data_IF_867353549360
#
_entry.id   IF_867353549360
#
_cell.length_a   1.000
_cell.length_b   1.000
_cell.length_c   1.000
_cell.angle_alpha   90.00
_cell.angle_beta   90.00
_cell.angle_gamma   90.00
#
_symmetry.space_group_name_H-M   'P 1'
#
loop_
_entity.id
_entity.type
_entity.pdbx_description
1 polymer ?
#
# COMPACT_ATOMS: atom_id res chain seq x y z
N UNK A 1 -1.55 -9.23 9.56
CA UNK A 1 -1.79 -8.79 8.15
C UNK A 1 -1.78 -7.32 7.76
N UNK A 2 -1.36 -6.90 6.30
CA UNK A 2 -1.44 -5.29 6.15
C UNK A 2 -3.04 -4.98 5.68
N UNK A 3 -3.48 -3.61 6.18
CA UNK A 3 -4.87 -3.44 5.97
C UNK A 3 -5.09 -3.25 4.27
N UNK A 4 -3.99 -2.82 3.32
CA UNK A 4 -3.47 -3.20 1.90
C UNK A 4 -4.05 -4.48 1.47
N UNK A 5 -3.08 -5.17 1.98
CA UNK A 5 -3.25 -6.43 2.05
C UNK A 5 -5.02 -7.35 1.52
N UNK A 6 -5.06 -7.09 2.90
CA UNK A 6 -6.68 -7.33 3.10
C UNK A 6 -7.45 -7.03 2.35
N UNK A 7 -7.65 -5.85 1.70
CA UNK A 7 -8.26 -4.77 0.61
C UNK A 7 -8.14 -5.55 -0.52
N UNK A 8 -6.92 -5.74 -0.82
CA UNK A 8 -6.28 -6.57 -2.22
C UNK A 8 -7.07 -7.64 -2.39
N UNK A 9 -6.84 -8.41 -1.29
CA UNK A 9 -7.61 -9.98 -1.72
C UNK A 9 -9.15 -9.99 -1.22
N UNK A 10 -9.81 -8.95 -0.77
CA UNK A 10 -11.33 -8.83 -1.19
C UNK A 10 -11.60 -8.50 -2.28
N UNK A 11 -10.65 -7.27 -2.84
CA UNK A 11 -10.73 -7.13 -4.15
C UNK A 11 -10.89 -8.30 -5.71
N UNK A 12 -9.39 -9.05 -4.98
CA UNK A 12 -9.49 -10.17 -5.67
C UNK A 12 -10.66 -11.16 -6.19
N UNK A 13 -11.39 -11.33 -4.84
CA UNK A 13 -12.40 -12.22 -4.78
C UNK A 13 -13.99 -11.64 -5.39
N UNK A 14 -14.10 -10.36 -5.71
CA UNK A 14 -15.09 -9.71 -6.48
C UNK A 14 -15.15 -9.20 -8.14
N UNK A 15 -13.33 -8.89 -8.56
CA UNK A 15 -13.23 -8.62 -9.51
C UNK A 15 -12.18 -9.23 -10.27
N UNK A 16 -11.74 -10.18 -9.82
CA UNK A 16 -10.91 -11.15 -10.19
C UNK A 16 -9.27 -10.64 -9.89
N UNK A 17 -7.96 -11.39 -10.05
CA UNK A 17 -7.23 -11.37 -9.75
C UNK A 17 -5.99 -10.32 -10.35
N UNK A 18 -6.34 -10.02 -11.99
CA UNK A 18 -5.71 -9.48 -12.94
C UNK A 18 -6.20 -7.88 -12.38
N UNK A 19 -7.39 -7.24 -12.05
CA UNK A 19 -7.93 -5.66 -11.79
C UNK A 19 -7.29 -5.75 -10.53
N UNK A 20 -7.15 -6.77 -9.46
CA UNK A 20 -7.31 -6.56 -8.23
C UNK A 20 -5.66 -6.07 -7.97
N UNK A 21 -4.47 -7.20 -8.88
CA UNK A 21 -3.15 -6.70 -8.83
C UNK A 21 -3.05 -4.93 -9.49
N UNK A 22 -3.50 -4.62 -10.70
CA UNK A 22 -3.71 -3.24 -10.70
C UNK A 22 -3.67 -2.40 -9.97
N UNK A 23 -5.29 -2.90 -9.18
CA UNK A 23 -5.79 -1.72 -8.40
C UNK A 23 -4.91 -1.28 -7.15
N UNK A 24 -4.13 -2.33 -6.28
CA UNK A 24 -3.19 -2.60 -5.69
C UNK A 24 -1.54 -1.32 -6.29
N UNK A 25 -1.28 -1.93 -7.09
CA UNK A 25 -0.15 -1.54 -7.55
C UNK A 25 -0.76 0.37 -7.37
N UNK A 26 -1.77 0.79 -8.35
CA UNK A 26 -1.74 1.81 -8.24
C UNK A 26 -2.00 2.69 -6.90
N UNK A 27 -2.80 1.77 -5.33
CA UNK A 27 -2.54 2.46 -4.55
C UNK A 27 -1.28 2.51 -3.59
N UNK A 28 -0.10 1.38 -4.09
CA UNK A 28 0.96 1.93 -3.94
C UNK A 28 1.74 2.85 -4.30
N UNK A 29 1.83 3.38 -5.56
CA UNK A 29 2.00 4.49 -5.83
C UNK A 29 1.43 5.72 -5.75
N UNK A 30 0.59 5.56 -5.22
CA UNK A 30 -0.39 7.27 -4.90
C UNK A 30 0.24 7.29 -3.32
N UNK A 31 0.56 6.11 -2.62
CA UNK A 31 1.41 6.03 -1.15
C UNK A 31 2.10 7.18 -1.57
N UNK A 32 3.39 6.25 -2.16
CA UNK A 32 4.54 6.27 -1.92
C UNK A 32 5.32 7.97 -3.11
N UNK A 33 4.29 8.47 -3.71
CA UNK A 33 3.98 9.78 -4.50
C UNK A 33 4.14 10.70 -3.23
N UNK A 34 2.97 10.01 -2.51
CA UNK A 34 2.51 11.54 -0.92
C UNK A 34 3.56 11.19 -0.21
N UNK A 35 4.18 10.02 -0.20
CA UNK A 35 5.48 9.87 1.06
C UNK A 35 6.79 10.62 0.38
N UNK A 36 6.78 11.17 -1.27
CA UNK A 36 7.98 11.80 -1.58
C UNK A 36 7.94 13.10 -1.61
N UNK A 37 6.85 13.56 -1.38
CA UNK A 37 6.11 15.03 -1.06
C UNK A 37 6.73 15.38 0.32
N UNK A 38 6.11 14.63 1.37
CA UNK A 38 6.24 14.53 2.81
C UNK A 38 8.19 14.49 2.52
N UNK A 39 8.92 15.32 2.95
CA UNK A 39 10.44 15.37 3.14
C UNK A 39 10.91 14.70 4.20
N UNK A 40 10.25 13.67 5.10
CA UNK A 40 10.39 12.92 5.34
C UNK A 40 10.59 11.20 5.40
N UNK A 41 12.26 10.85 5.56
CA UNK A 41 12.66 9.84 5.37
C UNK A 41 11.34 8.50 5.74
N UNK A 42 11.36 7.27 4.38
CA UNK A 42 10.58 6.54 5.10
C UNK A 42 11.33 5.77 6.03
N UNK A 43 10.16 5.88 7.24
CA UNK A 43 11.04 4.78 8.56
C UNK A 43 10.30 3.77 8.40
N UNK A 44 11.65 2.89 8.03
CA UNK A 44 11.44 1.12 8.26
C UNK A 44 11.85 1.06 9.74
N UNK A 45 10.97 0.26 10.22
CA UNK A 45 10.43 -0.30 11.77
C UNK A 45 10.10 1.30 12.87
N UNK A 46 9.28 -0.01 13.68
CA UNK A 46 8.62 0.96 14.63
C UNK A 46 9.89 0.72 15.21
N UNK A 47 10.58 1.47 15.45
CA UNK A 47 12.40 1.54 16.35
C UNK A 47 12.43 3.03 16.02
N UNK A 48 12.08 3.63 16.52
CA UNK A 48 13.02 5.15 16.78
C UNK A 48 11.74 5.89 17.68
N UNK A 49 11.31 5.57 18.50
CA UNK A 49 10.61 5.78 19.93
C UNK A 49 11.28 5.08 21.49
N UNK A 50 12.67 5.41 21.59
CA UNK A 50 13.30 4.67 22.52
C UNK A 50 14.19 6.34 22.75
#
# INVERSE_FOLDING_TARGET
FSTLKSWGLKLAKTSGFKKARIAVARKMAVILARHVEDKTPFRWSQEAAA
#
